data_IF_055409337512
#
_entry.id   IF_055409337512
#
_cell.length_a   1.000
_cell.length_b   1.000
_cell.length_c   1.000
_cell.angle_alpha   90.00
_cell.angle_beta   90.00
_cell.angle_gamma   90.00
#
_symmetry.space_group_name_H-M   'P 1'
#
loop_
_entity.id
_entity.type
_entity.pdbx_description
1 polymer ?
#
# COMPACT_ATOMS: atom_id res chain seq x y z
N UNK A 1 49.35 -40.06 36.77
CA UNK A 1 49.31 -38.33 36.02
C UNK A 1 48.76 -38.84 34.77
N UNK A 2 47.93 -38.07 34.23
CA UNK A 2 47.50 -37.52 32.86
C UNK A 2 46.32 -36.67 33.06
N UNK A 3 46.41 -35.55 32.60
CA UNK A 3 45.62 -34.36 32.48
C UNK A 3 45.20 -34.80 31.44
N UNK A 4 43.68 -34.46 31.18
CA UNK A 4 42.75 -34.18 29.97
C UNK A 4 42.97 -32.77 30.03
N UNK A 5 42.73 -32.50 28.13
CA UNK A 5 42.53 -30.64 28.01
C UNK A 5 41.63 -30.15 28.10
N UNK A 6 40.95 -29.03 28.60
CA UNK A 6 39.89 -28.53 28.69
C UNK A 6 39.49 -27.86 27.50
N UNK A 7 38.61 -28.43 26.52
CA UNK A 7 38.29 -28.04 25.36
C UNK A 7 37.72 -26.77 24.75
N UNK A 8 37.79 -25.57 24.80
CA UNK A 8 37.40 -24.71 24.66
C UNK A 8 36.06 -24.07 23.82
N UNK A 9 34.71 -24.29 24.61
CA UNK A 9 34.00 -24.26 23.39
C UNK A 9 33.25 -23.07 22.82
N UNK A 10 34.49 -21.85 23.00
CA UNK A 10 33.79 -20.58 22.20
C UNK A 10 34.20 -20.65 20.76
N UNK A 11 35.59 -21.38 20.43
CA UNK A 11 36.36 -21.10 19.35
C UNK A 11 35.34 -21.88 18.44
N UNK A 12 34.53 -23.16 18.64
CA UNK A 12 34.18 -24.01 17.55
C UNK A 12 32.85 -23.27 16.95
N UNK A 13 32.30 -22.14 17.64
CA UNK A 13 31.07 -21.53 16.92
C UNK A 13 31.48 -20.54 16.04
N UNK A 14 33.00 -19.97 16.26
CA UNK A 14 33.50 -19.30 15.26
C UNK A 14 33.96 -19.41 14.16
N UNK A 15 34.55 -20.87 14.28
CA UNK A 15 34.97 -21.49 12.92
C UNK A 15 33.50 -22.11 12.21
N UNK A 16 32.40 -22.02 12.65
CA UNK A 16 31.12 -22.60 11.82
C UNK A 16 30.66 -21.72 11.15
N UNK A 17 31.14 -20.32 11.43
CA UNK A 17 30.28 -19.36 10.67
C UNK A 17 31.44 -18.85 10.02
N UNK A 18 32.64 -18.99 9.75
CA UNK A 18 33.87 -18.43 8.57
C UNK A 18 33.25 -19.63 7.42
N UNK A 19 33.01 -20.84 7.67
CA UNK A 19 33.06 -22.08 6.27
C UNK A 19 31.77 -21.87 6.10
N UNK A 20 30.87 -20.83 6.08
CA UNK A 20 29.39 -20.43 5.63
C UNK A 20 29.90 -19.72 3.95
N UNK A 21 30.28 -18.45 4.93
CA UNK A 21 31.00 -17.25 3.55
C UNK A 21 31.53 -17.83 2.40
N UNK A 22 32.03 -18.59 2.26
CA UNK A 22 33.29 -18.43 1.36
C UNK A 22 32.59 -19.42 -0.13
N UNK A 23 31.83 -20.01 -0.16
CA UNK A 23 31.23 -21.18 -1.13
C UNK A 23 30.32 -20.68 -2.37
N UNK A 24 29.69 -19.30 -2.37
CA UNK A 24 29.19 -18.94 -3.75
C UNK A 24 30.18 -18.01 -4.88
N UNK A 25 30.34 -18.85 -5.43
CA UNK A 25 31.21 -18.17 -6.82
C UNK A 25 31.62 -19.70 -7.86
N UNK A 26 30.84 -19.70 -8.29
CA UNK A 26 31.02 -20.89 -9.78
C UNK A 26 30.02 -20.35 -10.94
N UNK A 27 30.20 -19.88 -11.65
CA UNK A 27 30.07 -20.80 -13.49
C UNK A 27 29.02 -21.52 -13.81
N UNK A 28 27.78 -20.74 -14.93
CA UNK A 28 27.43 -21.23 -15.73
C UNK A 28 27.81 -21.02 -17.04
N UNK A 29 28.51 -22.00 -17.82
CA UNK A 29 29.31 -21.62 -19.42
C UNK A 29 27.90 -21.58 -20.02
N UNK A 30 27.98 -20.50 -21.01
CA UNK A 30 26.85 -21.04 -22.00
C UNK A 30 27.17 -21.35 -23.58
N UNK A 31 26.91 -22.65 -23.97
CA UNK A 31 27.42 -22.54 -25.48
C UNK A 31 26.15 -22.42 -26.64
N UNK A 32 27.04 -22.13 -27.85
CA UNK A 32 26.03 -21.87 -29.31
C UNK A 32 25.55 -22.63 -29.43
N UNK A 33 24.77 -22.43 -30.17
CA UNK A 33 25.26 -22.57 -31.72
C UNK A 33 24.56 -21.39 -32.59
N UNK A 34 25.28 -21.58 -34.04
CA UNK A 34 25.71 -20.56 -35.20
C UNK A 34 24.20 -20.60 -35.57
N UNK A 35 23.58 -19.58 -36.46
CA UNK A 35 22.67 -18.82 -37.27
C UNK A 35 22.97 -18.17 -38.45
N UNK A 36 23.12 -18.47 -39.89
CA UNK A 36 23.81 -17.96 -40.67
C UNK A 36 22.52 -16.95 -41.30
N UNK A 37 23.01 -16.28 -42.05
CA UNK A 37 21.92 -15.17 -43.74
C UNK A 37 20.69 -15.27 -43.39
N UNK A 38 20.23 -13.92 -43.00
CA UNK A 38 19.33 -13.65 -43.80
C UNK A 38 19.36 -11.95 -43.86
N UNK A 39 19.24 -10.97 -44.80
CA UNK A 39 19.58 -10.01 -45.63
C UNK A 39 18.15 -9.39 -45.33
N UNK A 40 17.63 -8.52 -44.12
CA UNK A 40 16.11 -7.44 -44.57
C UNK A 40 15.84 -6.81 -43.84
N UNK A 41 15.71 -5.30 -44.15
CA UNK A 41 15.46 -3.98 -43.66
C UNK A 41 15.64 -3.67 -42.61
N UNK A 42 16.41 -1.98 -42.51
CA UNK A 42 16.59 -1.20 -41.71
C UNK A 42 14.87 -0.59 -41.02
N UNK A 43 14.18 -1.41 -39.50
CA UNK A 43 13.08 -0.46 -39.23
C UNK A 43 13.47 0.30 -37.90
N UNK A 44 13.80 1.14 -38.50
CA UNK A 44 14.27 2.43 -37.43
C UNK A 44 13.58 2.22 -36.13
N UNK A 45 14.60 1.95 -35.06
CA UNK A 45 14.31 1.71 -33.81
C UNK A 45 15.25 3.37 -33.49
N UNK A 46 15.02 4.65 -33.19
CA UNK A 46 15.92 5.23 -32.64
C UNK A 46 16.80 4.78 -31.30
N UNK A 47 17.78 4.53 -31.48
CA UNK A 47 18.65 4.29 -30.10
C UNK A 47 19.75 5.65 -30.34
N UNK A 48 19.51 6.56 -28.32
CA UNK A 48 20.18 7.43 -28.58
C UNK A 48 21.50 6.92 -28.47
N UNK A 49 22.25 8.25 -29.42
CA UNK A 49 23.86 7.59 -29.54
C UNK A 49 24.40 7.84 -27.98
N UNK A 50 25.27 6.11 -27.86
CA UNK A 50 26.07 6.48 -26.94
C UNK A 50 27.69 6.21 -26.98
N UNK A 51 27.53 7.27 -28.11
CA UNK A 51 29.51 7.37 -28.50
C UNK A 51 29.31 8.93 -29.03
N UNK A 52 29.61 9.89 -28.26
CA UNK A 52 30.05 11.38 -28.54
C UNK A 52 31.54 11.73 -28.78
N UNK A 53 32.39 11.09 -29.34
CA UNK A 53 33.43 10.95 -29.41
C UNK A 53 33.28 10.83 -30.99
N UNK A 54 32.65 10.72 -31.45
CA UNK A 54 32.87 10.69 -33.28
C UNK A 54 32.74 11.72 -33.80
N UNK A 55 33.88 12.65 -34.43
CA UNK A 55 33.95 13.46 -35.61
C UNK A 55 32.52 13.66 -36.68
N UNK A 56 31.63 14.66 -36.83
CA UNK A 56 30.34 14.37 -37.58
C UNK A 56 30.84 14.05 -38.85
N UNK A 57 30.36 13.14 -39.22
CA UNK A 57 30.24 12.49 -40.64
C UNK A 57 29.38 13.45 -41.29
N UNK A 58 29.66 13.73 -42.88
CA UNK A 58 29.33 14.87 -43.62
C UNK A 58 27.57 14.56 -43.96
N UNK A 59 27.17 13.20 -43.51
CA UNK A 59 25.72 12.56 -43.61
C UNK A 59 24.98 12.47 -42.21
N UNK A 60 25.57 12.84 -41.54
CA UNK A 60 24.76 12.64 -39.96
C UNK A 60 23.82 13.58 -39.55
N UNK A 61 23.24 14.52 -39.91
CA UNK A 61 22.43 15.50 -39.44
C UNK A 61 21.08 14.93 -39.73
N UNK A 62 20.50 15.17 -38.44
CA UNK A 62 19.05 14.52 -37.33
C UNK A 62 18.35 14.98 -38.97
N UNK A 63 17.61 14.44 -39.46
CA UNK A 63 16.37 14.68 -40.38
C UNK A 63 15.21 15.12 -39.49
N UNK A 64 15.01 16.31 -39.26
CA UNK A 64 13.93 16.81 -38.51
C UNK A 64 12.70 16.84 -39.73
N UNK A 65 12.18 15.52 -39.55
CA UNK A 65 11.17 16.03 -41.06
C UNK A 65 10.52 17.16 -39.90
N UNK A 66 10.10 18.32 -41.09
CA UNK A 66 9.44 19.43 -40.75
C UNK A 66 7.64 18.70 -40.41
N UNK A 67 7.54 19.54 -38.63
CA UNK A 67 6.35 19.12 -38.47
C UNK A 67 5.31 20.10 -39.58
N UNK A 68 4.54 19.27 -40.04
CA UNK A 68 3.98 20.01 -41.13
C UNK A 68 3.08 21.18 -40.33
N UNK A 69 3.17 22.50 -40.50
CA UNK A 69 2.48 23.47 -39.81
C UNK A 69 0.75 23.42 -40.37
N UNK A 70 -0.04 22.30 -38.98
CA UNK A 70 -1.57 22.37 -38.99
C UNK A 70 -1.79 22.92 -40.23
N UNK A 71 -2.85 21.70 -40.74
CA UNK A 71 -3.79 22.46 -41.85
C UNK A 71 -4.76 23.61 -41.50
N UNK A 72 -4.91 24.82 -42.44
CA UNK A 72 -5.68 25.83 -41.90
C UNK A 72 -6.72 25.65 -41.55
N UNK A 73 -7.07 24.05 -42.02
CA UNK A 73 -8.81 23.68 -41.73
C UNK A 73 -9.27 23.19 -40.14
N UNK A 74 -8.08 22.76 -39.84
CA UNK A 74 -8.10 22.40 -38.03
C UNK A 74 -9.19 23.28 -37.56
N UNK A 75 -10.17 23.08 -37.56
CA UNK A 75 -11.45 23.79 -36.74
C UNK A 75 -11.16 24.05 -34.74
N UNK A 76 -11.49 25.23 -34.35
CA UNK A 76 -11.81 25.16 -33.27
C UNK A 76 -12.37 23.79 -32.31
N UNK A 77 -12.81 22.81 -33.03
CA UNK A 77 -13.18 21.59 -32.40
C UNK A 77 -12.89 20.45 -32.62
N UNK A 78 -11.42 20.64 -33.64
CA UNK A 78 -10.50 19.70 -33.14
C UNK A 78 -9.16 19.98 -32.22
N UNK A 79 -8.71 21.59 -32.33
CA UNK A 79 -8.13 21.64 -31.22
C UNK A 79 -8.48 21.37 -29.66
N UNK A 80 -9.92 21.84 -29.46
CA UNK A 80 -10.59 21.59 -27.95
C UNK A 80 -10.27 19.57 -28.12
N UNK A 81 -10.93 19.05 -28.83
CA UNK A 81 -10.59 17.44 -28.74
C UNK A 81 -9.64 16.63 -28.61
N UNK A 82 -8.22 17.39 -28.83
CA UNK A 82 -6.83 17.12 -28.84
C UNK A 82 -6.51 17.41 -27.52
N UNK A 83 -6.65 18.81 -27.09
CA UNK A 83 -6.46 19.42 -25.90
C UNK A 83 -7.45 18.50 -25.10
N UNK A 84 -8.41 17.96 -24.88
CA UNK A 84 -9.38 17.15 -24.14
C UNK A 84 -8.78 15.61 -23.90
N UNK A 85 -8.14 14.99 -24.90
CA UNK A 85 -7.51 13.83 -24.87
C UNK A 85 -6.44 14.15 -24.73
N UNK A 86 -5.57 14.98 -24.47
CA UNK A 86 -3.90 14.88 -23.58
C UNK A 86 -4.14 15.39 -22.41
N UNK A 87 -5.14 16.24 -21.72
CA UNK A 87 -5.77 16.15 -20.55
C UNK A 87 -5.99 15.09 -19.89
N UNK A 88 -7.25 14.40 -20.60
CA UNK A 88 -7.54 12.91 -20.04
C UNK A 88 -6.20 12.04 -19.73
N UNK A 89 -5.43 11.72 -20.82
CA UNK A 89 -4.29 11.03 -20.41
C UNK A 89 -3.34 11.85 -19.18
N UNK A 90 -3.22 13.09 -19.02
CA UNK A 90 -2.38 13.31 -18.01
C UNK A 90 -3.35 13.42 -16.08
N UNK A 91 -4.21 13.13 -16.51
CA UNK A 91 -4.99 13.04 -15.19
C UNK A 91 -5.18 11.22 -15.24
N UNK A 92 -5.24 10.65 -16.54
CA UNK A 92 -5.17 8.81 -16.09
C UNK A 92 -4.08 8.68 -15.32
N UNK A 93 -2.61 9.07 -16.07
CA UNK A 93 -1.26 8.95 -15.44
C UNK A 93 -1.36 9.03 -14.52
N UNK A 94 -1.56 10.22 -13.63
CA UNK A 94 -1.72 11.04 -12.66
C UNK A 94 -2.35 10.16 -11.25
N UNK A 95 -3.59 9.64 -12.05
CA UNK A 95 -4.18 8.58 -11.23
C UNK A 95 -3.60 6.78 -10.88
N UNK A 96 -3.04 6.46 -12.36
CA UNK A 96 -2.19 5.28 -12.26
C UNK A 96 -1.11 5.74 -11.10
N UNK A 97 -0.22 6.90 -11.39
CA UNK A 97 0.96 6.89 -10.07
C UNK A 97 0.41 6.88 -8.79
N UNK A 98 -0.63 7.48 -8.31
CA UNK A 98 -1.44 8.36 -7.34
C UNK A 98 -2.11 6.43 -6.66
N UNK A 99 -2.44 5.57 -7.61
CA UNK A 99 -2.65 4.48 -7.08
C UNK A 99 -1.41 3.22 -7.22
N UNK A 100 -0.58 3.49 -7.60
CA UNK A 100 0.43 2.56 -7.37
C UNK A 100 1.35 3.27 -6.52
N UNK A 101 1.34 4.09 -5.78
CA UNK A 101 1.58 4.74 -4.52
C UNK A 101 1.30 4.21 -3.45
N UNK A 102 -0.49 4.38 -3.71
CA UNK A 102 -1.46 3.75 -2.55
C UNK A 102 -1.32 2.02 -2.43
N UNK A 103 -0.92 1.70 -3.39
CA UNK A 103 -0.62 -0.19 -3.54
C UNK A 103 0.15 -0.13 -3.02
N UNK A 104 1.06 0.02 -3.23
CA UNK A 104 2.38 0.19 -2.39
C UNK A 104 2.47 0.16 -0.88
N UNK A 105 2.14 1.50 -0.32
CA UNK A 105 1.68 1.78 0.68
C UNK A 105 0.53 0.97 1.42
N UNK A 106 -0.01 0.28 0.64
CA UNK A 106 -1.42 -0.30 1.57
C UNK A 106 -0.54 -1.48 1.25
N UNK A 107 0.46 -2.35 0.86
CA UNK A 107 0.85 -3.77 0.78
C UNK A 107 2.04 -3.19 1.95
N UNK A 108 2.65 -1.97 2.57
CA UNK A 108 3.64 -2.13 3.38
C UNK A 108 2.83 -1.71 5.00
N UNK A 109 1.97 -1.03 4.72
CA UNK A 109 1.49 -0.97 6.04
C UNK A 109 0.41 -2.45 6.24
N UNK A 110 0.00 -3.44 5.25
CA UNK A 110 -0.06 -4.61 5.57
C UNK A 110 0.87 -5.82 6.10
N UNK A 111 1.85 -6.21 5.85
CA UNK A 111 3.12 -6.05 6.33
C UNK A 111 3.68 -5.56 7.45
N UNK A 112 3.71 -4.22 7.93
CA UNK A 112 3.93 -4.13 9.10
C UNK A 112 2.90 -4.19 10.47
N UNK A 113 1.28 -4.35 9.45
CA UNK A 113 0.33 -5.06 10.67
C UNK A 113 0.18 -6.82 11.02
N UNK A 114 1.18 -7.41 10.42
CA UNK A 114 1.25 -9.10 10.88
C UNK A 114 2.33 -8.55 12.44
N UNK A 115 3.08 -7.92 12.36
CA UNK A 115 4.05 -7.48 13.28
C UNK A 115 3.16 -7.12 14.99
N UNK A 116 1.66 -6.15 13.99
CA UNK A 116 0.77 -5.71 15.14
C UNK A 116 0.24 -6.71 16.01
N UNK A 117 -0.29 -7.17 14.63
CA UNK A 117 -1.43 -8.57 14.94
C UNK A 117 -1.24 -9.61 15.78
N UNK A 118 0.14 -10.09 15.72
CA UNK A 118 1.41 -10.96 16.55
C UNK A 118 1.20 -10.66 17.76
N UNK A 119 1.86 -9.01 17.94
CA UNK A 119 2.25 -8.67 19.17
C UNK A 119 0.97 -8.38 20.38
N UNK A 120 -0.13 -8.24 19.60
CA UNK A 120 -1.72 -7.98 19.88
C UNK A 120 -2.38 -9.22 20.41
N UNK A 121 -1.98 -10.49 19.53
CA UNK A 121 -2.35 -11.84 20.14
C UNK A 121 -1.58 -11.91 21.32
N UNK A 122 -0.18 -12.33 21.21
CA UNK A 122 0.71 -12.54 22.40
C UNK A 122 0.35 -11.50 23.56
N UNK A 123 0.17 -10.23 23.81
CA UNK A 123 -0.11 -9.24 24.77
C UNK A 123 -1.44 -9.91 25.16
N UNK A 124 -3.12 -10.09 24.41
CA UNK A 124 -3.72 -10.91 24.75
C UNK A 124 -4.17 -11.65 25.58
N UNK A 125 -3.19 -12.95 24.68
CA UNK A 125 -2.89 -13.48 25.79
C UNK A 125 -2.08 -14.00 26.77
N UNK A 126 -1.38 -12.87 27.25
CA UNK A 126 -0.15 -12.71 28.51
C UNK A 126 -1.47 -12.12 29.22
N UNK A 127 -2.15 -11.52 29.16
CA UNK A 127 -3.18 -10.81 30.13
C UNK A 127 -3.63 -11.74 30.83
N UNK A 128 -4.05 -13.03 30.49
CA UNK A 128 -4.70 -14.21 30.78
C UNK A 128 -3.54 -14.46 32.12
N UNK A 129 -2.07 -14.58 31.93
CA UNK A 129 -1.39 -15.30 32.67
C UNK A 129 -1.25 -14.05 33.76
N UNK A 130 -1.29 -13.10 33.06
CA UNK A 130 -1.06 -11.52 34.46
C UNK A 130 -1.76 -12.03 35.85
N UNK A 131 -3.00 -11.85 35.04
CA UNK A 131 -4.02 -12.57 36.16
C UNK A 131 -3.95 -13.22 37.19
N UNK A 132 -4.00 -14.65 36.60
CA UNK A 132 -3.05 -15.85 37.06
C UNK A 132 -1.72 -15.52 38.50
N UNK A 133 -1.11 -14.70 37.86
CA UNK A 133 -0.03 -14.66 38.27
C UNK A 133 -0.01 -13.70 39.29
N UNK A 134 -1.11 -12.49 39.20
CA UNK A 134 -1.27 -11.58 40.77
C UNK A 134 -2.40 -12.56 41.17
N UNK A 135 -3.36 -13.45 41.46
CA UNK A 135 -4.25 -14.77 42.18
C UNK A 135 -3.02 -14.92 43.10
N UNK A 136 -1.25 -15.85 42.22
CA UNK A 136 -1.07 -16.26 42.92
C UNK A 136 0.30 -15.72 43.81
N UNK A 137 0.94 -14.44 43.65
CA UNK A 137 1.03 -13.74 44.14
C UNK A 137 0.32 -13.29 45.73
N UNK A 138 -0.76 -12.88 45.38
CA UNK A 138 -2.38 -12.44 46.73
C UNK A 138 -2.38 -13.73 47.61
N UNK A 139 -1.77 -14.97 47.12
CA UNK A 139 -2.15 -16.62 47.69
C UNK A 139 -0.68 -16.21 48.64
N UNK A 140 0.44 -15.74 48.77
CA UNK A 140 1.36 -16.08 49.39
C UNK A 140 0.66 -14.96 50.90
N UNK A 141 0.03 -14.61 51.00
CA UNK A 141 -0.70 -13.18 52.20
C UNK A 141 -2.18 -14.28 52.77
N UNK A 142 -2.50 -14.48 51.32
CA UNK A 142 -4.41 -15.43 51.97
C UNK A 142 -4.81 -16.58 51.41
N UNK A 143 -5.69 -16.96 51.74
CA UNK A 143 -6.22 -18.56 51.42
C UNK A 143 -6.33 -18.06 49.66
N UNK A 144 -6.03 -18.94 49.26
CA UNK A 144 -6.33 -19.46 47.70
C UNK A 144 -7.68 -18.92 47.05
N UNK A 145 -8.41 -19.38 47.52
CA UNK A 145 -9.98 -18.85 47.25
C UNK A 145 -10.03 -17.78 47.41
N UNK A 146 -9.81 -17.17 48.29
CA UNK A 146 -9.81 -15.12 48.56
C UNK A 146 -9.28 -14.67 47.47
N UNK A 147 -7.75 -14.72 47.34
CA UNK A 147 -6.78 -14.31 46.64
C UNK A 147 -8.02 -14.25 44.82
N UNK A 148 -8.16 -15.31 44.63
CA UNK A 148 -9.05 -15.49 43.22
C UNK A 148 -10.41 -14.55 43.36
N UNK A 149 -10.80 -14.71 44.20
CA UNK A 149 -11.75 -13.54 44.78
C UNK A 149 -11.98 -12.37 44.68
N UNK A 150 -10.90 -11.80 44.78
CA UNK A 150 -10.60 -10.25 45.09
C UNK A 150 -9.85 -9.91 43.54
N UNK A 151 -9.46 -10.74 43.10
CA UNK A 151 -8.75 -10.57 42.06
C UNK A 151 -9.74 -10.38 40.44
N UNK A 152 -11.02 -11.41 40.72
CA UNK A 152 -11.82 -11.82 40.26
C UNK A 152 -12.86 -10.04 40.39
N UNK A 153 -13.10 -9.68 41.63
CA UNK A 153 -13.66 -8.38 42.05
C UNK A 153 -12.68 -7.23 40.92
N UNK A 154 -11.61 -7.01 41.26
CA UNK A 154 -10.67 -6.44 40.36
C UNK A 154 -10.55 -6.39 38.91
N UNK A 155 -10.78 -7.47 37.93
CA UNK A 155 -11.08 -7.74 37.04
C UNK A 155 -12.99 -7.04 36.32
N UNK A 156 -13.71 -6.97 37.07
CA UNK A 156 -14.99 -6.41 37.02
C UNK A 156 -14.80 -5.25 36.98
N UNK A 157 -14.17 -4.72 38.10
CA UNK A 157 -14.10 -3.05 38.28
C UNK A 157 -13.28 -2.17 37.14
N UNK A 158 -11.88 -3.38 36.79
CA UNK A 158 -11.84 -2.86 35.22
C UNK A 158 -12.31 -2.66 34.25
N UNK A 159 -13.21 -3.64 34.08
CA UNK A 159 -14.22 -3.75 32.82
C UNK A 159 -15.77 -2.72 32.71
N UNK A 160 -15.97 -2.56 34.17
CA UNK A 160 -16.49 -1.51 34.55
C UNK A 160 -16.29 -0.33 34.10
N UNK A 161 -14.83 -0.10 34.67
CA UNK A 161 -14.06 1.16 34.83
C UNK A 161 -13.79 1.24 32.29
N UNK A 162 -14.00 0.37 32.27
CA UNK A 162 -13.81 0.69 30.48
C UNK A 162 -14.88 0.58 29.67
N UNK A 163 -15.61 0.17 30.01
CA UNK A 163 -17.46 0.26 29.47
C UNK A 163 -17.64 1.53 29.75
N UNK A 164 -17.51 1.98 30.99
CA UNK A 164 -17.91 3.43 31.13
C UNK A 164 -17.31 4.60 31.07
N UNK A 165 -15.94 4.41 29.86
CA UNK A 165 -14.98 5.49 29.39
C UNK A 165 -15.01 5.07 27.64
N UNK A 166 -15.90 3.95 27.57
CA UNK A 166 -16.68 3.66 25.93
C UNK A 166 -17.27 4.37 25.78
N UNK A 167 -18.39 4.38 26.84
CA UNK A 167 -20.16 5.21 26.61
C UNK A 167 -19.56 6.90 26.55
N UNK A 168 -18.37 7.11 27.67
CA UNK A 168 -18.41 8.51 27.74
C UNK A 168 -17.26 9.30 26.65
N UNK A 169 -16.80 8.22 25.98
CA UNK A 169 -16.25 8.14 24.68
C UNK A 169 -17.36 8.79 23.29
N UNK A 170 -18.38 7.91 23.45
CA UNK A 170 -18.95 7.40 22.42
C UNK A 170 -19.74 9.12 22.48
N UNK A 171 -20.32 8.93 23.67
CA UNK A 171 -20.88 9.91 24.15
C UNK A 171 -20.54 11.32 23.09
N UNK A 172 -19.19 11.58 23.19
CA UNK A 172 -18.66 12.87 22.61
C UNK A 172 -18.46 13.11 20.56
N UNK A 173 -18.55 11.89 20.76
CA UNK A 173 -18.68 12.23 18.80
C UNK A 173 -20.39 12.31 18.56
N UNK A 174 -19.95 14.06 18.82
CA UNK A 174 -21.44 14.11 18.69
C UNK A 174 -22.42 13.78 17.02
N UNK A 175 -23.21 13.48 16.89
CA UNK A 175 -24.60 12.89 15.93
C UNK A 175 -23.78 13.88 14.54
N UNK A 176 -23.52 13.75 13.77
CA UNK A 176 -22.83 14.42 12.09
C UNK A 176 -23.98 14.83 11.66
N UNK A 177 -24.27 16.06 12.53
CA UNK A 177 -25.63 16.74 11.93
C UNK A 177 -25.40 17.78 10.70
N UNK A 178 -24.01 17.88 10.48
CA UNK A 178 -24.05 18.68 8.90
C UNK A 178 -23.78 17.40 7.79
N UNK A 179 -23.42 16.16 8.25
CA UNK A 179 -23.56 15.72 7.13
C UNK A 179 -25.41 14.53 6.89
N UNK A 180 -26.69 14.54 8.04
CA UNK A 180 -27.57 14.47 8.04
C UNK A 180 -28.12 15.74 7.11
N UNK A 181 -27.91 16.84 7.45
CA UNK A 181 -28.60 17.88 6.42
C UNK A 181 -28.07 18.33 5.23
N UNK A 182 -27.09 17.55 4.89
CA UNK A 182 -26.67 17.70 3.47
C UNK A 182 -27.45 16.48 2.78
N UNK A 183 -27.03 15.39 3.52
CA UNK A 183 -27.91 14.57 3.13
C UNK A 183 -29.82 14.79 2.73
N UNK A 184 -30.14 15.03 3.73
CA UNK A 184 -31.65 15.74 3.56
C UNK A 184 -31.51 16.80 2.24
N UNK A 185 -30.79 17.67 2.76
CA UNK A 185 -31.14 18.88 1.50
C UNK A 185 -30.80 17.99 0.12
N UNK A 186 -30.02 17.22 0.01
CA UNK A 186 -29.91 16.54 -1.46
C UNK A 186 -30.85 15.43 -1.66
N UNK A 187 -31.86 15.00 -0.86
CA UNK A 187 -32.80 14.41 -1.39
C UNK A 187 -34.33 14.81 -1.36
N UNK A 188 -34.38 16.16 -0.86
CA UNK A 188 -35.21 17.09 -1.62
C UNK A 188 -35.13 18.10 -2.84
N UNK A 189 -33.68 18.29 -3.02
CA UNK A 189 -33.29 18.75 -4.31
C UNK A 189 -33.58 17.52 -5.23
N UNK A 190 -33.59 16.50 -5.02
CA UNK A 190 -34.03 14.89 -5.95
C UNK A 190 -35.18 15.01 -6.46
N UNK A 191 -35.76 15.24 -4.96
CA UNK A 191 -37.70 14.76 -4.78
C UNK A 191 -38.29 16.34 -5.78
N UNK A 192 -37.52 17.61 -5.46
CA UNK A 192 -38.32 18.69 -6.46
C UNK A 192 -37.99 18.84 -7.78
N UNK A 193 -37.05 18.58 -8.12
CA UNK A 193 -36.01 18.04 -9.53
C UNK A 193 -37.25 16.95 -10.33
N UNK A 194 -37.56 15.38 -9.85
CA UNK A 194 -38.72 14.53 -10.02
C UNK A 194 -39.81 15.40 -10.64
N UNK A 195 -40.42 16.28 -9.50
CA UNK A 195 -42.27 16.73 -9.22
C UNK A 195 -42.07 17.73 -10.74
N UNK A 196 -40.68 18.29 -10.97
CA UNK A 196 -40.76 19.22 -11.90
C UNK A 196 -41.10 18.60 -13.49
N UNK A 197 -40.51 17.62 -13.47
CA UNK A 197 -40.20 16.62 -14.64
C UNK A 197 -41.58 15.81 -15.07
N UNK A 198 -42.17 15.64 -13.78
CA UNK A 198 -43.58 14.71 -14.44
C UNK A 198 -44.05 15.94 -14.59
N UNK A 199 -44.59 17.15 -13.88
CA UNK A 199 -45.41 18.51 -13.80
C UNK A 199 -44.77 18.85 -15.73
N UNK A 200 -43.80 18.98 -15.97
CA UNK A 200 -43.49 18.98 -17.60
C UNK A 200 -43.89 18.17 -18.78
N UNK A 201 -44.31 16.75 -18.61
CA UNK A 201 -44.43 15.93 -18.93
C UNK A 201 -46.00 15.92 -19.40
N UNK A 202 -46.98 16.24 -18.70
CA UNK A 202 -48.19 16.48 -18.16
C UNK A 202 -48.62 17.50 -19.69
N UNK A 203 -47.87 18.80 -19.56
CA UNK A 203 -48.24 19.60 -20.31
C UNK A 203 -47.62 19.60 -21.93
N UNK A 204 -47.03 18.69 -21.89
CA UNK A 204 -46.48 18.40 -23.38
C UNK A 204 -47.44 17.34 -24.37
N UNK A 205 -48.10 16.80 -23.76
CA UNK A 205 -49.25 15.76 -24.02
C UNK A 205 -50.73 16.67 -24.26
N UNK A 206 -50.70 17.37 -24.04
CA UNK A 206 -52.08 17.91 -24.41
C UNK A 206 -52.12 19.68 -25.45
N UNK A 207 -51.15 19.33 -26.44
CA UNK A 207 -51.06 20.14 -27.62
C UNK A 207 -51.19 19.00 -28.58
#
# INVERSE_FOLDING_TARGET
MRHAPRGDAAGRVQRLQEAAVTSSGATSSGAGPSNAGSSRASSGTAHPPTDYTRAPGENDWITMTPVDPTDPTASIGSLVKDATTHISTLVRSEIELAKLELTASAKQALRGSIFFAAAAAIGLFSLWFFWLMIGEILNIWLPRWAAFVIVFGAMLAMAAGLVFLGIRRMKRIGKPEMTISQAQATAEALKNAAARAESSGSSASAE
#
